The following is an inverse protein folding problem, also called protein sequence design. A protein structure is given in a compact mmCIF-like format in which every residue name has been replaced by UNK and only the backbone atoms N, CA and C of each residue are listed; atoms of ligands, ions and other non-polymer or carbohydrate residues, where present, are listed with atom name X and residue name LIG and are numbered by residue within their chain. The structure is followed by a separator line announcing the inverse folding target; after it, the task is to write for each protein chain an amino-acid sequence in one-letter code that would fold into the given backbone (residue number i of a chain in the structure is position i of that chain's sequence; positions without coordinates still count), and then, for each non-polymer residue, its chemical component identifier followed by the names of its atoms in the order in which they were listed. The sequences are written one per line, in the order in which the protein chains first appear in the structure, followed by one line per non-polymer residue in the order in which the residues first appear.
data_IF_973277082039
#
_entry.id   IF_973277082039
#
_cell.length_a   1.000
_cell.length_b   1.000
_cell.length_c   1.000
_cell.angle_alpha   90.00
_cell.angle_beta   90.00
_cell.angle_gamma   90.00
#
_symmetry.space_group_name_H-M   'P 1'
#
loop_
_entity.id
_entity.type
_entity.pdbx_description
1 polymer ?
#
# COMPACT_ATOMS: atom_id res chain seq x y z
N UNK A 1 -8.87 54.62 5.16
CA UNK A 1 -10.21 53.48 5.45
C UNK A 1 -9.66 52.72 3.62
N UNK A 2 -9.16 51.49 4.09
CA UNK A 2 -8.78 50.61 2.62
C UNK A 2 -10.13 49.92 2.57
N UNK A 3 -10.59 49.69 0.99
CA UNK A 3 -10.52 49.24 0.13
C UNK A 3 -11.91 47.58 0.23
N UNK A 4 -12.30 47.31 -1.07
CA UNK A 4 -12.06 46.78 -2.28
C UNK A 4 -13.06 46.66 -3.23
N UNK A 5 -12.98 47.00 -4.29
CA UNK A 5 -13.89 46.07 -5.43
C UNK A 5 -14.85 46.80 -6.49
N UNK A 6 -14.73 47.84 -7.34
CA UNK A 6 -15.25 47.20 -8.36
C UNK A 6 -14.70 47.99 -9.61
N UNK A 7 -14.83 47.13 -10.65
CA UNK A 7 -15.17 47.76 -12.71
C UNK A 7 -13.54 48.00 -12.98
N UNK A 8 -12.48 46.92 -13.49
CA UNK A 8 -12.67 46.88 -15.70
C UNK A 8 -11.89 48.41 -15.93
N UNK A 9 -10.81 47.83 -16.77
CA UNK A 9 -10.68 48.63 -18.04
C UNK A 9 -10.66 47.11 -18.89
N UNK A 10 -11.03 47.47 -20.21
CA UNK A 10 -11.23 47.08 -21.73
C UNK A 10 -9.77 47.12 -22.09
N UNK A 11 -9.30 45.73 -21.96
CA UNK A 11 -8.08 45.62 -23.22
C UNK A 11 -8.83 44.27 -24.84
N UNK A 12 -9.00 45.05 -25.80
CA UNK A 12 -9.50 44.23 -27.11
C UNK A 12 -8.68 43.31 -26.95
N UNK A 13 -9.32 41.82 -26.96
CA UNK A 13 -8.96 40.81 -27.97
C UNK A 13 -10.06 40.03 -29.07
N UNK A 14 -10.17 40.44 -29.99
CA UNK A 14 -11.31 40.16 -30.50
C UNK A 14 -11.13 38.63 -30.75
N UNK A 15 -11.52 37.62 -30.56
CA UNK A 15 -11.88 36.36 -30.71
C UNK A 15 -13.44 36.32 -30.97
N UNK A 16 -14.09 36.19 -32.16
CA UNK A 16 -15.60 35.45 -32.44
C UNK A 16 -15.18 33.81 -31.72
N UNK A 17 -15.51 32.91 -31.66
CA UNK A 17 -15.42 31.64 -31.67
C UNK A 17 -16.92 31.81 -30.97
N UNK A 18 -17.57 31.46 -32.37
CA UNK A 18 -18.79 30.73 -31.81
C UNK A 18 -19.07 28.93 -32.15
N UNK A 19 -19.08 28.47 -30.96
CA UNK A 19 -18.90 26.83 -31.03
C UNK A 19 -18.61 26.39 -29.49
N UNK A 20 -19.66 26.65 -28.79
CA UNK A 20 -19.25 25.86 -27.10
C UNK A 20 -19.01 24.19 -27.06
N UNK A 21 -17.74 24.27 -27.03
CA UNK A 21 -17.43 22.85 -26.04
C UNK A 21 -16.56 23.39 -24.64
N UNK A 22 -17.36 23.41 -23.96
CA UNK A 22 -16.63 23.30 -22.30
C UNK A 22 -15.67 22.48 -22.47
N UNK A 23 -14.35 22.69 -22.00
CA UNK A 23 -13.18 22.00 -22.25
C UNK A 23 -13.18 20.27 -20.95
N UNK A 24 -13.54 19.61 -21.91
CA UNK A 24 -13.11 18.08 -21.28
C UNK A 24 -11.61 17.64 -20.85
N UNK A 25 -10.98 18.57 -19.88
CA UNK A 25 -9.94 18.48 -19.62
C UNK A 25 -9.51 17.48 -18.85
N UNK A 26 -9.99 16.54 -18.06
CA UNK A 26 -9.94 15.51 -17.11
C UNK A 26 -9.54 13.64 -17.56
N UNK A 27 -9.99 13.54 -18.70
CA UNK A 27 -9.83 12.10 -18.87
C UNK A 27 -8.14 11.36 -18.92
N UNK A 28 -7.60 12.20 -19.28
CA UNK A 28 -6.09 11.53 -19.73
C UNK A 28 -4.95 10.81 -17.98
N UNK A 29 -5.23 12.17 -17.20
CA UNK A 29 -4.10 11.53 -15.82
C UNK A 29 -5.28 10.16 -15.04
N UNK A 30 -6.37 10.47 -15.20
CA UNK A 30 -6.94 9.13 -13.94
C UNK A 30 -6.29 7.99 -15.13
N UNK A 31 -6.65 7.90 -16.16
CA UNK A 31 -6.32 6.81 -16.97
C UNK A 31 -4.70 6.35 -16.79
N UNK A 32 -3.62 7.34 -17.07
CA UNK A 32 -2.18 7.24 -17.06
C UNK A 32 -2.21 6.41 -15.12
N UNK A 33 -3.02 7.19 -14.19
CA UNK A 33 -2.79 6.81 -12.90
C UNK A 33 -2.99 5.24 -12.75
N UNK A 34 -3.97 5.01 -13.24
CA UNK A 34 -4.41 3.56 -13.24
C UNK A 34 -3.77 2.53 -14.25
N UNK A 35 -3.04 2.84 -15.24
CA UNK A 35 -1.94 2.30 -15.50
C UNK A 35 -1.05 1.91 -14.58
N UNK A 36 -0.58 2.87 -13.78
CA UNK A 36 0.27 3.21 -13.26
C UNK A 36 0.83 2.06 -12.10
N UNK A 37 -0.58 2.19 -11.68
CA UNK A 37 -1.31 1.27 -10.56
C UNK A 37 -1.12 -0.23 -10.76
N UNK A 38 -1.41 -0.26 -12.14
CA UNK A 38 -1.64 -2.02 -12.57
C UNK A 38 -0.03 -2.29 -12.87
N UNK A 39 0.97 -1.30 -13.23
CA UNK A 39 2.48 -1.53 -13.04
C UNK A 39 2.95 -2.12 -12.01
N UNK A 40 2.52 -1.05 -10.90
CA UNK A 40 3.24 -1.60 -9.76
C UNK A 40 2.31 -2.90 -9.27
N UNK A 41 1.26 -2.85 -9.19
CA UNK A 41 0.90 -4.54 -8.70
C UNK A 41 1.78 -5.25 -9.61
N UNK A 42 1.81 -5.30 -10.83
CA UNK A 42 2.27 -6.58 -11.71
C UNK A 42 3.98 -6.83 -11.39
N UNK A 43 4.69 -5.26 -11.08
CA UNK A 43 6.00 -5.63 -10.70
C UNK A 43 6.04 -5.73 -9.38
N UNK A 44 5.32 -6.63 -8.09
CA UNK A 44 4.85 -6.91 -6.94
C UNK A 44 5.11 -5.24 -5.83
N UNK A 45 5.19 -4.58 -6.30
CA UNK A 45 5.70 -3.14 -5.19
C UNK A 45 4.48 -2.83 -4.99
N UNK A 46 4.16 -3.51 -3.82
CA UNK A 46 2.47 -3.95 -3.04
C UNK A 46 2.40 -2.32 -2.37
N UNK A 47 3.33 -2.22 -1.44
CA UNK A 47 3.66 -0.72 -0.98
C UNK A 47 3.09 0.56 -1.02
N UNK A 48 3.58 0.98 -2.58
CA UNK A 48 3.62 1.60 -3.83
C UNK A 48 2.14 2.03 -4.23
N UNK A 49 2.09 0.34 -4.74
CA UNK A 49 0.44 0.16 -5.25
C UNK A 49 -0.42 0.87 -4.17
N UNK A 50 -0.22 0.20 -2.99
CA UNK A 50 -1.38 0.28 -2.00
C UNK A 50 -1.68 2.02 -1.66
N UNK A 51 -0.51 2.56 -1.95
CA UNK A 51 -0.75 4.08 -1.70
C UNK A 51 -1.24 4.62 -2.58
N UNK A 52 -1.35 4.35 -4.05
CA UNK A 52 -2.07 4.80 -5.27
C UNK A 52 -2.65 4.29 -5.32
N UNK A 53 -3.28 3.15 -4.59
CA UNK A 53 -5.02 3.04 -5.34
C UNK A 53 -5.97 4.01 -3.67
N UNK A 54 -5.67 4.21 -2.46
CA UNK A 54 -6.08 5.16 -1.52
C UNK A 54 -5.84 6.49 -2.40
N UNK A 55 -5.43 7.06 -3.07
CA UNK A 55 -4.90 8.34 -3.35
C UNK A 55 -5.80 8.08 -4.57
N UNK A 56 -6.40 6.96 -5.41
CA UNK A 56 -7.30 7.25 -5.93
C UNK A 56 -9.18 6.56 -5.57
N UNK A 57 -9.14 6.63 -4.27
CA UNK A 57 -10.21 6.20 -3.44
C UNK A 57 -10.83 5.01 -3.74
N UNK A 58 -9.58 4.05 -4.10
CA UNK A 58 -10.44 2.28 -4.42
C UNK A 58 -9.97 1.83 -3.03
N UNK A 59 -11.01 1.86 -2.13
CA UNK A 59 -11.00 1.15 -0.98
C UNK A 59 -10.62 -0.24 -0.83
N UNK A 60 -11.69 -0.80 -1.26
CA UNK A 60 -11.03 -2.43 -1.29
C UNK A 60 -9.74 -3.19 -1.52
N UNK A 61 -9.54 -2.28 -3.10
CA UNK A 61 -8.12 -2.55 -3.78
C UNK A 61 -7.05 -2.05 -2.89
N UNK A 62 -7.21 -1.18 -2.37
CA UNK A 62 -6.14 -0.45 -1.05
C UNK A 62 -5.66 -2.10 0.09
N UNK A 63 -6.79 -2.11 0.21
CA UNK A 63 -7.38 -2.97 1.67
C UNK A 63 -6.58 -4.52 1.20
N UNK A 64 -6.93 -4.88 -0.04
CA UNK A 64 -6.38 -6.06 -0.91
C UNK A 64 -4.41 -5.85 -0.39
N UNK A 65 -4.01 -4.86 -1.23
CA UNK A 65 -2.92 -4.82 -1.48
C UNK A 65 -2.01 -4.38 -0.17
N UNK A 66 -2.53 -4.03 1.02
CA UNK A 66 -1.98 -3.67 1.79
C UNK A 66 -1.69 -5.08 2.39
N UNK A 67 -2.82 -5.98 2.39
CA UNK A 67 -2.40 -7.49 3.40
C UNK A 67 -1.13 -8.34 1.88
N UNK A 68 -1.43 -8.03 0.71
CA UNK A 68 -0.41 -8.58 0.19
C UNK A 68 0.98 -7.56 0.87
N UNK A 69 1.03 -6.52 1.44
CA UNK A 69 2.21 -5.97 1.17
C UNK A 69 2.62 -6.42 2.49
N UNK A 70 1.70 -6.34 3.56
CA UNK A 70 1.80 -7.20 4.60
C UNK A 70 2.90 -8.75 4.73
N UNK A 71 2.24 -9.29 4.08
CA UNK A 71 2.36 -10.49 3.59
C UNK A 71 4.06 -11.18 3.05
N UNK A 72 4.41 -10.20 2.40
CA UNK A 72 5.65 -9.68 1.44
C UNK A 72 6.37 -9.12 2.21
N UNK A 73 6.57 -8.42 3.33
CA UNK A 73 7.14 -7.98 4.33
C UNK A 73 7.89 -9.33 4.77
N UNK A 74 6.36 -9.87 5.59
CA UNK A 74 5.91 -11.01 6.82
C UNK A 74 7.01 -12.22 6.38
N UNK A 75 6.10 -12.68 5.06
CA UNK A 75 6.07 -14.18 4.63
C UNK A 75 7.55 -14.24 3.88
N UNK A 76 7.47 -13.44 2.63
CA UNK A 76 8.44 -13.50 1.72
C UNK A 76 10.04 -12.92 2.32
N UNK A 77 9.77 -11.58 2.85
CA UNK A 77 11.14 -11.37 3.62
C UNK A 77 11.47 -11.18 4.64
N UNK A 78 10.79 -12.28 5.53
CA UNK A 78 11.30 -12.51 6.80
C UNK A 78 11.73 -11.79 7.95
N UNK A 79 10.93 -10.14 7.52
CA UNK A 79 11.82 -9.21 8.19
C UNK A 79 10.76 -8.99 9.51
N UNK A 80 10.82 -8.64 10.65
CA UNK A 80 10.50 -8.01 11.88
C UNK A 80 10.25 -7.06 11.75
N UNK A 81 11.33 -5.91 11.58
CA UNK A 81 11.36 -4.68 12.04
C UNK A 81 10.54 -3.78 10.66
N UNK A 82 11.07 -4.45 9.30
CA UNK A 82 9.88 -3.73 8.32
C UNK A 82 8.75 -4.36 8.53
N UNK A 83 8.06 -5.64 8.79
CA UNK A 83 6.84 -5.81 9.26
C UNK A 83 6.03 -4.98 9.99
N UNK A 84 6.58 -5.07 11.20
CA UNK A 84 6.45 -4.02 12.15
C UNK A 84 6.20 -2.31 11.81
N UNK A 85 7.01 -1.96 11.44
CA UNK A 85 7.10 -0.41 11.18
C UNK A 85 6.17 -0.14 9.63
N UNK A 86 5.56 -0.93 9.25
CA UNK A 86 4.58 -1.11 7.71
C UNK A 86 3.36 -1.27 8.72
N UNK A 87 3.12 -1.89 9.43
CA UNK A 87 2.11 -2.22 10.04
C UNK A 87 1.38 -0.40 11.39
N UNK A 88 2.99 -0.03 11.53
CA UNK A 88 2.71 0.82 12.52
C UNK A 88 2.23 2.49 11.19
N UNK A 89 2.89 2.04 9.90
CA UNK A 89 2.22 2.80 8.62
C UNK A 89 0.16 2.75 8.20
N UNK A 90 0.26 1.49 8.28
CA UNK A 90 -1.02 0.93 8.39
C UNK A 90 -1.64 1.54 9.86
N UNK A 91 -1.50 2.17 10.76
CA UNK A 91 -2.25 2.21 11.90
C UNK A 91 -3.30 0.81 12.66
N UNK A 92 -2.15 0.02 12.23
CA UNK A 92 -2.50 -1.91 12.65
C UNK A 92 -2.01 -1.80 14.42
N UNK A 93 -2.86 -2.23 14.69
CA UNK A 93 -2.03 -3.10 16.25
C UNK A 93 -1.80 -4.30 15.55
N UNK A 94 -0.79 -4.79 16.87
CA UNK A 94 0.21 -6.44 16.58
C UNK A 94 -1.26 -7.29 16.25
N UNK A 95 -2.18 -6.94 17.14
CA UNK A 95 -3.07 -8.65 17.00
C UNK A 95 -3.62 -8.28 15.53
N UNK A 96 -3.96 -7.04 15.02
CA UNK A 96 -4.84 -7.09 13.88
C UNK A 96 -3.54 -7.33 12.86
N UNK A 97 -2.51 -7.26 12.89
CA UNK A 97 -1.58 -7.68 11.80
C UNK A 97 -1.10 -9.44 11.70
N UNK A 98 -1.22 -10.20 13.30
CA UNK A 98 -1.06 -11.32 13.58
C UNK A 98 -2.33 -12.17 13.02
N UNK A 99 -3.53 -11.38 13.42
CA UNK A 99 -4.62 -12.33 12.65
C UNK A 99 -4.78 -12.17 11.23
N UNK A 100 -4.31 -11.08 10.39
CA UNK A 100 -4.06 -10.63 9.16
C UNK A 100 -3.60 -12.23 8.74
N UNK A 101 -2.40 -11.92 9.18
CA UNK A 101 -1.31 -13.04 8.58
C UNK A 101 -1.59 -14.08 8.78
N UNK A 102 -2.55 -15.08 9.84
CA UNK A 102 -2.79 -15.96 10.34
C UNK A 102 -3.55 -16.45 8.94
N UNK A 103 -4.50 -15.37 8.82
CA UNK A 103 -5.67 -15.90 7.68
C UNK A 103 -5.21 -16.05 6.15
N UNK A 104 -4.27 -15.07 5.91
CA UNK A 104 -3.26 -15.47 4.78
C UNK A 104 -2.74 -16.56 4.73
N UNK A 105 -2.02 -17.26 5.54
CA UNK A 105 -1.35 -18.17 5.86
C UNK A 105 -2.19 -19.57 5.81
N UNK A 106 -3.38 -19.69 6.50
CA UNK A 106 -4.94 -20.23 6.34
C UNK A 106 -5.25 -20.24 5.16
N UNK A 107 -5.24 -19.47 4.09
CA UNK A 107 -5.56 -19.74 2.65
C UNK A 107 -4.66 -20.46 1.80
N UNK A 108 -3.69 -20.42 2.72
CA UNK A 108 -2.60 -20.83 1.59
C UNK A 108 -2.35 -22.06 1.76
N UNK A 109 -3.08 -22.74 2.54
CA UNK A 109 -2.47 -24.14 3.26
C UNK A 109 -3.59 -25.28 2.06
N UNK A 110 -2.41 -25.61 1.23
CA UNK A 110 -2.64 -26.69 0.13
C UNK A 110 -2.28 -26.65 -0.98
N UNK A 111 -1.62 -25.16 -1.32
CA UNK A 111 -0.54 -25.08 -2.32
C UNK A 111 0.87 -25.36 -1.89
N UNK A 112 0.99 -26.97 -1.79
CA UNK A 112 2.26 -27.05 -2.06
C UNK A 112 3.50 -26.67 -2.41
N UNK A 113 3.21 -25.90 -3.70
CA UNK A 113 4.23 -25.12 -4.20
C UNK A 113 4.90 -23.79 -3.60
N UNK A 114 4.12 -23.71 -2.76
CA UNK A 114 4.36 -22.34 -2.08
C UNK A 114 5.65 -22.09 -1.48
N UNK A 115 6.61 -21.62 -1.64
CA UNK A 115 7.95 -21.43 -1.42
C UNK A 115 8.38 -20.56 -0.34
N UNK A 116 7.41 -19.74 0.30
CA UNK A 116 7.38 -18.74 1.00
C UNK A 116 6.86 -19.34 2.07
N UNK A 117 6.54 -20.72 2.45
CA UNK A 117 5.60 -21.69 3.68
C UNK A 117 7.22 -22.41 3.65
N UNK A 118 8.17 -22.30 3.36
CA UNK A 118 9.49 -23.29 3.37
C UNK A 118 10.31 -22.71 4.77
N UNK A 119 10.41 -23.57 5.36
CA UNK A 119 11.42 -23.13 6.65
C UNK A 119 12.25 -22.15 6.42
N UNK A 120 12.68 -20.78 6.92
CA UNK A 120 13.26 -20.25 6.64
C UNK A 120 14.01 -19.41 7.83
N UNK A 121 15.67 -19.08 7.95
CA UNK A 121 16.39 -19.21 9.31
C UNK A 121 15.99 -17.69 9.10
N UNK A 122 15.57 -18.09 11.01
CA UNK A 122 15.63 -16.57 11.68
C UNK A 122 16.80 -16.34 12.62
N UNK A 123 17.33 -15.34 12.61
CA UNK A 123 18.45 -14.96 13.77
C UNK A 123 18.29 -14.57 14.57
N UNK A 124 17.29 -14.40 15.13
CA UNK A 124 16.55 -14.38 16.86
C UNK A 124 16.92 -15.75 17.91
N UNK A 125 16.03 -16.56 16.73
CA UNK A 125 16.41 -17.73 17.58
C UNK A 125 17.74 -18.88 16.86
N UNK A 126 17.89 -18.78 15.88
CA UNK A 126 19.00 -19.25 15.23
C UNK A 126 18.76 -20.08 14.50
N UNK A 127 17.60 -20.90 13.93
CA UNK A 127 16.98 -21.54 13.75
C UNK A 127 16.33 -21.24 12.67
N UNK A 128 16.17 -22.45 11.75
CA UNK A 128 15.09 -22.16 10.61
C UNK A 128 13.99 -22.68 10.76
N UNK A 129 12.80 -21.64 11.18
CA UNK A 129 11.19 -21.30 10.97
C UNK A 129 10.35 -21.38 10.27
N UNK A 130 9.71 -22.15 9.99
CA UNK A 130 8.12 -22.65 9.46
C UNK A 130 7.77 -21.18 9.37
N UNK A 131 6.81 -20.66 8.48
CA UNK A 131 6.30 -19.60 8.55
C UNK A 131 5.33 -18.86 9.92
N UNK A 132 4.69 -20.61 10.54
CA UNK A 132 3.59 -20.48 11.42
C UNK A 132 4.73 -19.72 12.69
N UNK A 133 5.55 -20.44 13.22
CA UNK A 133 6.89 -20.39 13.90
C UNK A 133 7.07 -18.97 14.52
N UNK A 134 7.71 -18.40 12.93
CA UNK A 134 8.22 -17.05 12.83
C UNK A 134 7.43 -16.08 13.33
N UNK A 135 6.01 -16.56 12.72
CA UNK A 135 4.87 -15.54 13.23
C UNK A 135 4.68 -15.59 14.48
N UNK A 136 4.58 -16.77 15.59
CA UNK A 136 4.68 -16.49 16.62
C UNK A 136 6.14 -16.07 17.36
N UNK A 137 7.25 -15.97 17.18
CA UNK A 137 8.10 -15.41 17.41
C UNK A 137 8.22 -13.53 17.08
N UNK A 138 7.31 -13.17 15.97
CA UNK A 138 7.14 -11.81 15.43
C UNK A 138 5.75 -11.38 16.96
N UNK A 139 5.46 -12.22 16.87
CA UNK A 139 4.68 -11.82 18.31
C UNK A 139 4.65 -11.72 19.71
N UNK A 140 5.89 -12.82 20.01
CA UNK A 140 6.65 -12.61 21.11
C UNK A 140 7.05 -11.60 21.60
N UNK A 141 7.90 -11.04 20.11
CA UNK A 141 9.04 -10.25 20.11
C UNK A 141 8.77 -8.70 20.05
N UNK A 142 7.16 -8.70 19.64
CA UNK A 142 6.57 -7.59 19.23
C UNK A 142 7.10 -5.97 19.75
N UNK A 143 6.91 -6.01 20.89
CA UNK A 143 7.32 -4.55 22.10
C UNK A 143 8.71 -4.31 22.05
N UNK A 144 9.82 -5.25 21.51
CA UNK A 144 11.00 -5.21 21.42
C UNK A 144 11.80 -4.64 20.52
N UNK A 145 11.21 -5.11 18.86
CA UNK A 145 11.26 -4.95 17.86
C UNK A 145 11.60 -3.36 17.57
N UNK A 146 13.00 -3.11 17.50
CA UNK A 146 13.70 -1.56 16.63
C UNK A 146 14.19 -0.80 18.19
N UNK A 147 13.95 -1.45 19.44
CA UNK A 147 14.72 -1.07 20.78
C UNK A 147 16.19 -1.75 20.28
N UNK A 148 17.09 -0.81 20.15
CA UNK A 148 18.33 -1.37 20.70
C UNK A 148 18.82 -0.92 22.19
#
# INVERSE_FOLDING_TARGET
MNNLNQLCPRGKAFWSCSGGKLCDGIPSMEKDRQQELKALIDGGLFVRAERLARELELHDQSQDLQRKALWQMAAVNRNMPGTKKLAEMYNLSKAEVITTLREILNSQKGDRENRTLEPCYDQYTGQYLPFEEWLNQLSKRWEKIGKD
#
